data_IF_378953224633
#
_entry.id   IF_378953224633
#
_cell.length_a   1.000
_cell.length_b   1.000
_cell.length_c   1.000
_cell.angle_alpha   90.00
_cell.angle_beta   90.00
_cell.angle_gamma   90.00
#
_symmetry.space_group_name_H-M   'P 1'
#
loop_
_entity.id
_entity.type
_entity.pdbx_description
1 polymer ?
#
# COMPACT_ATOMS: atom_id res chain seq x y z
N UNK A 1 -4.87 -2.93 -26.27
CA UNK A 1 -3.23 -2.59 -26.01
C UNK A 1 -3.00 -2.03 -24.67
N UNK A 2 -3.38 -0.29 -24.75
CA UNK A 2 -2.66 0.55 -23.71
C UNK A 2 -3.14 0.30 -22.29
N UNK A 3 -4.08 -0.60 -21.97
CA UNK A 3 -4.41 -1.19 -20.84
C UNK A 3 -3.67 -2.30 -20.47
N UNK A 4 -2.76 -3.19 -21.42
CA UNK A 4 -2.10 -4.27 -21.02
C UNK A 4 -0.30 -3.34 -20.40
N UNK A 5 -0.29 -2.16 -21.33
CA UNK A 5 0.67 -1.62 -21.35
C UNK A 5 0.72 -0.96 -19.61
N UNK A 6 -0.33 -0.43 -19.49
CA UNK A 6 -0.68 0.63 -18.23
C UNK A 6 -0.37 -0.10 -17.11
N UNK A 7 -0.93 -1.41 -16.93
CA UNK A 7 -0.75 -2.57 -15.98
C UNK A 7 0.94 -2.89 -15.94
N UNK A 8 1.39 -3.33 -17.35
CA UNK A 8 2.88 -3.65 -16.73
C UNK A 8 3.42 -2.74 -16.34
N UNK A 9 3.33 -1.21 -16.60
CA UNK A 9 3.38 -0.39 -15.80
C UNK A 9 3.77 0.32 -14.44
N UNK A 10 2.17 -0.37 -13.63
CA UNK A 10 2.20 -0.24 -12.39
C UNK A 10 2.58 -1.28 -12.14
N UNK A 11 2.78 -3.07 -12.68
CA UNK A 11 3.52 -3.61 -11.81
C UNK A 11 4.95 -3.28 -11.65
N UNK A 12 5.92 -2.65 -13.10
CA UNK A 12 6.79 -2.76 -12.87
C UNK A 12 7.12 -1.43 -11.79
N UNK A 13 6.41 -0.29 -11.49
CA UNK A 13 6.47 0.65 -10.28
C UNK A 13 6.18 -0.11 -9.23
N UNK A 14 5.24 -1.02 -9.12
CA UNK A 14 5.12 -1.67 -7.82
C UNK A 14 6.28 -2.62 -7.40
N UNK A 15 6.82 -2.85 -8.25
CA UNK A 15 7.86 -4.23 -7.71
C UNK A 15 9.38 -3.65 -7.40
N UNK A 16 9.60 -2.19 -8.32
CA UNK A 16 10.40 -0.97 -7.76
C UNK A 16 10.32 -0.67 -6.21
N UNK A 17 8.87 -0.30 -5.49
CA UNK A 17 8.76 0.09 -4.33
C UNK A 17 8.98 -1.09 -3.80
N UNK A 18 8.64 -2.48 -3.60
CA UNK A 18 8.85 -3.37 -2.50
C UNK A 18 9.67 -4.02 -2.83
N UNK A 19 10.50 -4.78 -3.94
CA UNK A 19 11.33 -5.45 -4.16
C UNK A 19 12.66 -5.46 -2.86
N UNK A 20 12.87 -3.90 -2.27
CA UNK A 20 14.77 -3.83 -1.50
C UNK A 20 14.01 -4.38 -0.31
N UNK A 21 12.57 -4.50 -0.03
CA UNK A 21 12.28 -5.47 1.35
C UNK A 21 12.81 -6.98 0.99
N UNK A 22 12.70 -7.36 -0.14
CA UNK A 22 13.27 -8.95 -0.29
C UNK A 22 14.81 -8.97 -0.02
N UNK A 23 15.40 -7.94 -0.43
CA UNK A 23 16.93 -7.94 -0.40
C UNK A 23 17.78 -7.15 0.54
N UNK A 24 16.94 -6.67 1.95
CA UNK A 24 17.26 -5.49 2.38
C UNK A 24 18.65 -6.16 2.98
N UNK A 25 18.90 -7.08 3.71
CA UNK A 25 19.62 -7.83 4.48
C UNK A 25 21.10 -7.78 3.31
N UNK A 26 20.90 -7.95 1.98
CA UNK A 26 21.71 -7.87 1.29
C UNK A 26 22.86 -7.01 0.48
N UNK A 27 21.38 -5.67 0.58
CA UNK A 27 22.10 -4.07 0.38
C UNK A 27 22.43 -3.86 1.70
N UNK A 28 22.01 -3.74 2.87
CA UNK A 28 22.93 -3.26 4.09
C UNK A 28 24.05 -4.13 4.38
N UNK A 29 24.37 -5.59 3.82
CA UNK A 29 25.81 -5.81 4.03
C UNK A 29 26.64 -5.27 2.70
N UNK A 30 26.31 -5.25 1.61
CA UNK A 30 27.14 -5.20 0.36
C UNK A 30 27.84 -3.41 0.42
N UNK A 31 26.32 -2.72 1.03
CA UNK A 31 26.83 -0.79 1.37
C UNK A 31 27.82 -0.63 2.71
N UNK A 32 27.69 -1.96 3.48
CA UNK A 32 28.20 -1.85 4.71
C UNK A 32 27.23 -0.73 5.89
N UNK A 33 26.24 -1.13 5.52
CA UNK A 33 25.50 -0.17 6.57
C UNK A 33 24.67 -1.17 7.21
N UNK A 34 24.13 -0.48 8.54
CA UNK A 34 22.84 -1.07 9.65
C UNK A 34 21.96 -1.31 8.98
N UNK A 35 21.02 -2.50 9.30
CA UNK A 35 19.86 -2.53 9.13
C UNK A 35 19.19 -1.83 9.18
N UNK A 36 18.78 -0.90 10.14
CA UNK A 36 18.10 -0.14 10.66
C UNK A 36 18.53 0.84 9.48
N UNK A 37 19.88 1.23 9.46
CA UNK A 37 19.69 2.48 8.07
C UNK A 37 19.55 2.01 6.67
N UNK A 38 19.67 0.72 6.38
CA UNK A 38 19.11 -0.16 4.97
C UNK A 38 17.68 0.40 5.16
N UNK A 39 16.86 -0.46 6.04
CA UNK A 39 15.65 0.55 6.42
C UNK A 39 14.84 2.05 6.16
N UNK A 40 15.82 2.55 6.18
CA UNK A 40 16.06 4.22 5.90
C UNK A 40 15.15 4.57 4.19
N UNK A 41 15.73 3.46 3.85
CA UNK A 41 15.84 3.74 2.02
C UNK A 41 13.95 2.99 2.10
N UNK A 42 13.58 2.61 2.93
CA UNK A 42 11.58 2.21 2.28
C UNK A 42 11.62 4.00 3.06
N UNK A 43 11.48 4.27 4.45
CA UNK A 43 11.62 5.40 5.33
C UNK A 43 11.22 6.72 4.08
N UNK A 44 12.32 6.95 3.33
CA UNK A 44 12.29 7.93 2.38
C UNK A 44 11.85 7.85 1.67
N UNK A 45 11.35 6.95 0.99
CA UNK A 45 10.63 6.54 -0.72
C UNK A 45 9.39 6.73 -0.31
N UNK A 46 8.76 6.29 1.53
CA UNK A 46 7.49 6.54 1.23
C UNK A 46 7.15 8.37 1.79
N UNK A 47 8.12 8.69 2.10
CA UNK A 47 8.28 10.16 2.49
C UNK A 47 8.06 11.06 1.24
N UNK A 48 9.03 10.79 0.27
CA UNK A 48 9.13 11.25 -1.31
C UNK A 48 7.73 10.99 -1.84
N UNK A 49 6.57 9.83 -1.84
CA UNK A 49 5.91 9.62 -2.10
C UNK A 49 4.66 10.37 -1.80
N UNK A 50 4.76 10.51 -0.54
CA UNK A 50 3.75 11.07 0.28
C UNK A 50 3.74 12.69 0.53
N UNK A 51 5.06 13.26 0.55
CA UNK A 51 4.80 14.46 -0.17
C UNK A 51 4.86 14.57 -1.91
N UNK A 52 5.86 14.12 -2.38
CA UNK A 52 6.33 14.71 -3.84
C UNK A 52 4.85 13.97 -4.77
N UNK A 53 4.01 13.15 -4.50
CA UNK A 53 2.94 12.94 -5.25
C UNK A 53 1.95 14.26 -5.07
N UNK A 54 1.53 14.62 -4.09
CA UNK A 54 0.61 15.52 -3.99
C UNK A 54 0.73 16.93 -4.43
N UNK A 55 2.24 17.05 -4.38
CA UNK A 55 2.70 18.68 -4.98
C UNK A 55 3.02 18.67 -6.38
N UNK A 56 3.78 17.52 -6.92
CA UNK A 56 4.23 17.27 -8.61
C UNK A 56 2.65 17.08 -9.21
N UNK A 57 1.96 16.47 -8.68
CA UNK A 57 0.05 16.35 -9.26
C UNK A 57 -0.09 17.79 -9.61
N UNK A 58 -0.05 18.42 -8.28
CA UNK A 58 -0.81 20.44 -8.84
C UNK A 58 0.09 20.98 -9.82
N UNK A 59 1.45 20.39 -9.63
CA UNK A 59 2.65 21.17 -10.57
C UNK A 59 2.49 21.10 -12.29
N UNK A 60 2.07 19.40 -11.93
CA UNK A 60 1.61 18.70 -13.40
C UNK A 60 0.63 19.02 -13.87
N UNK A 61 -0.34 19.69 -13.43
CA UNK A 61 -1.55 19.34 -13.21
C UNK A 61 -2.72 20.18 -14.75
N UNK A 62 -1.52 20.73 -15.40
CA UNK A 62 -1.64 21.58 -16.69
C UNK A 62 -0.94 20.73 -17.95
N UNK A 63 -0.13 20.11 -17.53
CA UNK A 63 0.51 19.36 -18.16
C UNK A 63 -0.19 18.36 -19.52
N UNK A 64 -0.05 18.08 -20.47
CA UNK A 64 -0.63 16.83 -21.74
C UNK A 64 -0.18 15.49 -21.01
N UNK A 65 -1.36 14.94 -20.79
CA UNK A 65 -0.93 13.70 -19.67
C UNK A 65 0.10 12.73 -20.31
N UNK A 66 -0.02 12.50 -22.24
CA UNK A 66 1.17 11.44 -22.91
C UNK A 66 2.72 11.94 -22.20
N UNK A 67 2.77 12.95 -22.96
CA UNK A 67 3.83 13.14 -22.76
C UNK A 67 4.49 13.44 -20.75
N UNK A 68 3.52 13.36 -19.90
CA UNK A 68 4.12 13.27 -18.57
C UNK A 68 3.95 11.97 -18.13
N UNK A 69 3.31 11.36 -18.71
CA UNK A 69 3.18 9.72 -18.25
C UNK A 69 4.83 9.26 -18.93
N UNK A 70 5.16 9.42 -20.43
CA UNK A 70 6.53 9.32 -20.64
C UNK A 70 7.48 9.86 -20.72
N UNK A 71 7.25 11.38 -19.75
CA UNK A 71 8.55 11.66 -18.24
C UNK A 71 8.78 10.70 -17.29
N UNK A 72 7.36 10.44 -16.46
CA UNK A 72 6.95 9.72 -15.51
C UNK A 72 8.14 8.27 -15.19
N UNK A 73 7.44 7.45 -16.86
CA UNK A 73 8.00 6.46 -16.91
C UNK A 73 9.72 6.52 -16.81
N UNK A 74 10.15 7.43 -18.02
CA UNK A 74 11.72 8.21 -18.32
C UNK A 74 12.27 8.22 -16.88
N UNK A 75 11.82 8.88 -15.78
CA UNK A 75 11.94 9.14 -14.46
C UNK A 75 12.33 7.88 -13.67
N UNK A 76 11.25 6.82 -13.75
CA UNK A 76 11.07 5.91 -13.06
C UNK A 76 12.65 4.84 -13.56
N UNK A 77 12.34 4.83 -14.89
CA UNK A 77 13.67 3.95 -15.76
C UNK A 77 14.98 4.84 -15.37
N UNK A 78 15.21 5.80 -15.33
CA UNK A 78 16.48 6.41 -14.75
C UNK A 78 16.64 6.11 -13.50
N UNK A 79 15.90 6.15 -12.55
CA UNK A 79 15.72 5.78 -10.93
C UNK A 79 16.24 4.30 -10.57
N UNK A 80 15.31 3.04 -11.77
CA UNK A 80 16.11 2.00 -11.62
C UNK A 80 17.40 1.94 -11.66
N UNK A 81 17.57 2.10 -13.16
CA UNK A 81 19.18 2.22 -13.69
C UNK A 81 20.46 2.50 -12.49
N UNK A 82 19.79 3.61 -12.04
CA UNK A 82 21.06 4.69 -10.93
C UNK A 82 20.75 3.31 -9.60
N UNK A 83 19.51 2.63 -9.50
CA UNK A 83 19.63 1.89 -8.20
C UNK A 83 20.62 0.69 -8.44
N UNK A 84 20.33 0.28 -9.62
CA UNK A 84 21.09 -0.74 -10.23
C UNK A 84 22.88 -0.81 -9.98
N UNK A 85 22.66 0.53 -10.61
CA UNK A 85 24.65 0.97 -10.54
C UNK A 85 24.81 1.94 -9.33
N UNK A 86 24.03 1.36 -7.70
CA UNK A 86 24.47 2.61 -6.77
C UNK A 86 25.95 1.70 -6.18
N UNK A 87 26.55 2.44 -6.45
CA UNK A 87 27.98 1.82 -5.84
C UNK A 87 27.96 1.86 -4.08
N UNK A 88 27.22 3.09 -3.74
CA UNK A 88 27.22 3.66 -2.50
C UNK A 88 26.02 3.96 -1.57
N UNK A 89 25.54 3.65 -0.62
CA UNK A 89 24.22 4.16 0.46
C UNK A 89 23.78 5.54 -0.32
N UNK A 90 24.59 6.33 -0.18
CA UNK A 90 23.69 7.47 -0.78
C UNK A 90 23.14 7.90 -2.45
N UNK A 91 24.21 7.12 -3.65
CA UNK A 91 23.09 7.07 -4.45
C UNK A 91 22.20 6.40 -4.49
N UNK A 92 22.24 5.11 -3.96
CA UNK A 92 21.23 4.31 -3.49
C UNK A 92 19.74 5.26 -3.00
N UNK A 93 20.22 5.96 -1.91
CA UNK A 93 18.94 6.62 -1.56
C UNK A 93 18.81 7.80 -2.21
N UNK A 94 19.28 8.44 -3.36
CA UNK A 94 18.76 9.80 -4.31
C UNK A 94 17.94 9.09 -5.63
N UNK A 95 18.52 7.81 -5.53
CA UNK A 95 17.95 6.76 -6.73
C UNK A 95 16.74 6.48 -6.28
N UNK A 96 15.91 6.02 -5.35
CA UNK A 96 15.03 5.60 -4.48
C UNK A 96 14.22 6.61 -4.33
N UNK A 97 14.62 7.63 -3.69
CA UNK A 97 13.75 9.29 -3.73
C UNK A 97 13.53 9.59 -5.27
N UNK A 98 14.38 9.32 -6.38
CA UNK A 98 13.92 9.79 -7.42
C UNK A 98 12.63 8.79 -8.17
N UNK A 99 13.21 7.65 -8.05
CA UNK A 99 11.34 6.69 -8.15
C UNK A 99 10.39 6.74 -7.40
N UNK A 100 10.27 7.47 -6.46
CA UNK A 100 9.13 7.52 -5.53
C UNK A 100 8.58 8.88 -5.94
N UNK A 101 9.16 9.74 -6.38
CA UNK A 101 8.48 10.71 -7.29
C UNK A 101 7.90 10.45 -8.36
N UNK A 102 8.53 9.58 -9.47
CA UNK A 102 7.87 9.26 -10.74
C UNK A 102 6.47 8.21 -10.05
N UNK A 103 6.71 7.29 -9.33
CA UNK A 103 5.64 6.68 -8.49
C UNK A 103 4.83 7.48 -8.11
N UNK A 104 4.83 8.65 -7.34
CA UNK A 104 3.81 9.48 -6.67
C UNK A 104 3.07 9.90 -8.11
N UNK A 105 2.94 10.24 -9.15
CA UNK A 105 2.43 10.79 -10.22
C UNK A 105 2.32 9.94 -11.29
N UNK A 106 2.79 8.62 -11.40
CA UNK A 106 2.36 7.46 -12.04
C UNK A 106 0.95 7.08 -12.60
N UNK A 107 0.30 6.75 -10.99
CA UNK A 107 -0.99 6.19 -10.70
C UNK A 107 -2.24 7.02 -11.20
N UNK A 108 -2.14 8.71 -11.16
CA UNK A 108 -2.84 9.20 -11.07
C UNK A 108 -3.02 9.65 -12.65
N UNK A 109 -1.98 9.59 -13.16
CA UNK A 109 -1.62 10.34 -14.90
C UNK A 109 -2.23 8.24 -15.85
N UNK A 110 -1.46 7.55 -15.48
CA UNK A 110 -1.85 6.30 -15.80
C UNK A 110 -3.77 5.80 -15.81
N UNK A 111 -3.66 6.66 -14.10
CA UNK A 111 -5.58 6.30 -14.90
C UNK A 111 -6.06 7.27 -15.31
N UNK A 112 -5.83 8.64 -15.75
CA UNK A 112 -6.05 9.24 -16.77
C UNK A 112 -6.35 8.84 -18.25
N UNK A 113 -4.60 8.55 -18.39
CA UNK A 113 -4.92 7.84 -19.90
C UNK A 113 -5.37 6.39 -19.78
N UNK A 114 -5.47 5.47 -18.63
CA UNK A 114 -6.83 4.66 -19.20
C UNK A 114 -8.35 4.81 -19.44
N UNK A 115 -8.28 5.95 -18.63
CA UNK A 115 -10.47 6.70 -18.66
C UNK A 115 -10.04 6.93 -20.39
N UNK A 116 -9.22 7.79 -20.65
CA UNK A 116 -9.43 8.56 -21.85
C UNK A 116 -9.53 7.84 -22.99
N UNK A 117 -8.83 6.32 -22.94
CA UNK A 117 -8.25 5.02 -23.80
C UNK A 117 -9.42 4.55 -24.58
N UNK A 118 -10.79 4.61 -23.34
CA UNK A 118 -11.94 3.51 -23.65
C UNK A 118 -13.05 4.63 -23.56
N UNK A 119 -14.06 3.42 -23.68
CA UNK A 119 -15.59 4.36 -23.82
C UNK A 119 -16.06 4.31 -22.53
N UNK A 120 -16.93 4.97 -22.01
CA UNK A 120 -17.61 5.66 -20.93
C UNK A 120 -17.66 4.40 -19.92
N UNK A 121 -18.59 3.28 -20.30
CA UNK A 121 -18.92 1.83 -19.78
C UNK A 121 -17.37 1.42 -19.21
N UNK A 122 -16.36 1.51 -19.81
CA UNK A 122 -15.16 0.34 -19.58
C UNK A 122 -14.44 1.40 -18.82
N UNK A 123 -14.88 2.60 -18.58
CA UNK A 123 -13.72 2.96 -17.73
C UNK A 123 -13.10 2.65 -15.92
N UNK A 124 -13.79 2.68 -15.62
CA UNK A 124 -13.99 1.68 -13.99
C UNK A 124 -12.96 0.17 -14.41
N UNK A 125 -13.12 -0.44 -14.99
CA UNK A 125 -12.57 -1.74 -15.89
C UNK A 125 -11.26 -1.52 -16.21
N UNK A 126 -11.23 -0.33 -17.12
CA UNK A 126 -9.61 0.28 -17.05
C UNK A 126 -8.72 0.63 -16.26
N UNK A 127 -8.83 1.48 -15.22
CA UNK A 127 -8.63 1.72 -14.09
C UNK A 127 -8.16 0.71 -13.10
N UNK A 128 -9.72 -0.38 -12.91
CA UNK A 128 -8.98 -1.66 -12.35
C UNK A 128 -7.86 -2.42 -12.82
N UNK A 129 -7.41 -2.75 -14.25
CA UNK A 129 -6.47 -3.07 -14.66
C UNK A 129 -5.34 -2.31 -14.48
N UNK A 130 -4.85 -0.98 -14.39
CA UNK A 130 -4.33 -0.51 -13.70
C UNK A 130 -3.34 -0.75 -12.35
N UNK A 131 -4.48 -0.49 -11.41
CA UNK A 131 -4.46 -0.94 -10.24
C UNK A 131 -4.21 -2.65 -9.50
N UNK A 132 -4.51 -3.47 -10.56
CA UNK A 132 -3.97 -4.82 -10.54
C UNK A 132 -2.44 -5.33 -11.00
N UNK A 133 -1.65 -4.29 -11.49
CA UNK A 133 -0.45 -4.30 -12.10
C UNK A 133 0.48 -4.24 -10.31
N UNK A 134 -0.26 -3.02 -9.31
CA UNK A 134 0.36 -3.06 -8.64
C UNK A 134 0.27 -4.50 -7.44
N UNK A 135 -1.06 -4.81 -7.30
CA UNK A 135 -1.15 -5.75 -6.65
C UNK A 135 -0.34 -7.05 -7.46
N UNK A 136 -0.45 -7.84 -8.36
CA UNK A 136 0.51 -8.43 -9.31
C UNK A 136 2.04 -8.32 -8.76
N UNK A 137 2.48 -6.81 -8.61
CA UNK A 137 4.05 -6.71 -8.38
C UNK A 137 4.22 -7.22 -7.08
N UNK A 138 3.32 -7.48 -6.09
CA UNK A 138 3.13 -8.14 -4.43
C UNK A 138 3.61 -9.20 -4.29
N UNK A 139 2.18 -9.97 -5.19
CA UNK A 139 2.59 -11.44 -5.63
C UNK A 139 3.47 -11.94 -6.46
N UNK A 140 4.29 -11.84 -7.57
CA UNK A 140 5.05 -12.17 -8.38
C UNK A 140 6.37 -11.45 -8.31
N UNK A 141 6.21 -9.93 -8.93
CA UNK A 141 7.29 -9.17 -8.70
C UNK A 141 8.40 -9.15 -7.53
N UNK A 142 7.90 -9.13 -6.77
CA UNK A 142 8.65 -9.12 -5.37
C UNK A 142 9.16 -10.77 -5.33
N UNK A 143 8.30 -11.53 -4.66
CA UNK A 143 9.14 -12.78 -5.00
C UNK A 143 10.16 -12.60 -6.00
N UNK A 144 9.99 -12.95 -7.36
CA UNK A 144 11.01 -13.15 -8.52
C UNK A 144 12.14 -11.81 -8.23
N UNK A 145 11.95 -10.69 -8.10
CA UNK A 145 12.36 -9.62 -7.84
C UNK A 145 13.93 -10.27 -6.62
N UNK A 146 13.41 -10.52 -5.61
CA UNK A 146 13.75 -11.01 -4.58
C UNK A 146 14.93 -12.43 -4.82
N UNK A 147 14.45 -13.37 -5.41
CA UNK A 147 15.18 -14.88 -6.15
C UNK A 147 16.33 -14.07 -6.89
N UNK A 148 15.85 -13.35 -7.78
CA UNK A 148 17.02 -12.70 -8.51
C UNK A 148 18.57 -12.33 -8.03
N UNK A 149 17.94 -11.02 -7.25
CA UNK A 149 18.82 -10.62 -5.75
C UNK A 149 19.70 -11.36 -5.21
N UNK A 150 18.89 -12.26 -4.30
CA UNK A 150 19.73 -13.87 -3.79
C UNK A 150 20.64 -14.18 -4.96
N UNK A 151 20.21 -14.97 -5.74
CA UNK A 151 21.10 -15.72 -6.81
C UNK A 151 22.11 -14.71 -7.39
N UNK A 152 22.13 -13.32 -8.09
CA UNK A 152 23.08 -12.91 -8.62
C UNK A 152 23.45 -11.46 -7.79
N UNK A 153 22.52 -11.34 -6.74
CA UNK A 153 23.50 -9.86 -6.06
C UNK A 153 21.75 -8.94 -6.30
N UNK A 154 22.06 -7.85 -4.99
CA UNK A 154 20.76 -6.94 -5.20
C UNK A 154 20.81 -5.97 -6.07
N UNK A 155 21.64 -5.43 -6.90
CA UNK A 155 21.79 -4.94 -8.07
C UNK A 155 20.63 -5.83 -9.30
N UNK A 156 20.83 -6.93 -9.17
CA UNK A 156 20.47 -7.75 -10.46
C UNK A 156 18.77 -7.44 -9.93
N UNK A 157 18.31 -7.58 -8.99
CA UNK A 157 16.48 -6.84 -8.56
C UNK A 157 16.45 -5.66 -9.17
N UNK A 158 17.17 -5.05 -9.12
CA UNK A 158 17.08 -3.45 -9.81
C UNK A 158 17.44 -3.20 -11.38
N UNK A 159 18.28 -4.51 -11.88
CA UNK A 159 18.44 -4.50 -13.22
C UNK A 159 17.08 -5.29 -13.76
N UNK A 160 16.42 -6.34 -12.93
CA UNK A 160 15.05 -6.94 -13.21
C UNK A 160 14.22 -5.42 -12.91
N UNK A 161 13.79 -4.61 -12.28
CA UNK A 161 13.35 -3.21 -12.67
C UNK A 161 13.23 -2.50 -13.58
N UNK A 162 14.53 -2.14 -14.38
CA UNK A 162 15.26 -1.39 -15.01
C UNK A 162 14.38 -2.11 -16.71
N UNK A 163 14.92 -3.65 -16.58
CA UNK A 163 13.99 -4.37 -17.99
C UNK A 163 12.67 -3.74 -17.80
N UNK A 164 11.91 -4.21 -16.68
CA UNK A 164 10.46 -3.89 -16.66
C UNK A 164 9.87 -2.33 -17.07
N UNK A 165 10.50 -1.67 -16.63
CA UNK A 165 10.22 -0.49 -16.72
C UNK A 165 10.61 0.15 -18.18
N UNK A 166 11.70 0.11 -18.82
CA UNK A 166 12.27 0.32 -19.96
C UNK A 166 10.96 -0.55 -20.97
N UNK A 167 10.64 -1.55 -21.00
CA UNK A 167 9.71 -2.35 -21.94
C UNK A 167 8.09 -1.27 -21.40
N UNK A 168 7.63 -1.03 -20.11
CA UNK A 168 6.66 -0.24 -19.70
C UNK A 168 6.52 1.07 -20.84
N UNK A 169 7.76 1.89 -20.85
CA UNK A 169 8.31 2.97 -21.45
C UNK A 169 7.99 3.24 -22.59
N UNK A 170 8.69 1.70 -23.43
CA UNK A 170 8.61 1.87 -24.64
C UNK A 170 7.00 1.45 -25.28
N UNK A 171 6.90 0.58 -24.10
CA UNK A 171 4.73 -0.18 -24.67
C UNK A 171 4.46 2.05 -24.71
N UNK A 172 4.37 3.11 -23.36
CA UNK A 172 3.88 3.83 -23.40
C UNK A 172 4.27 4.73 -25.30
N UNK A 173 5.76 4.52 -25.21
CA UNK A 173 5.84 5.47 -26.48
C UNK A 173 5.12 5.00 -27.78
N UNK A 174 4.95 3.77 -27.81
CA UNK A 174 4.29 3.28 -29.22
C UNK A 174 2.37 3.54 -28.87
N UNK A 175 2.02 2.84 -27.45
CA UNK A 175 0.45 2.71 -27.63
C UNK A 175 -0.10 3.73 -27.11
N UNK A 176 0.69 4.72 -26.25
CA UNK A 176 -0.32 5.50 -26.06
C UNK A 176 -0.56 7.07 -26.80
N UNK A 177 -2.20 6.93 -26.47
CA UNK A 177 -2.94 7.97 -27.49
C UNK A 177 -2.51 9.56 -27.03
N UNK A 178 -2.42 10.07 -27.84
CA UNK A 178 -2.70 12.02 -27.35
C UNK A 178 -4.19 11.95 -26.77
N UNK A 179 -4.21 11.98 -25.52
CA UNK A 179 -5.02 12.32 -24.71
C UNK A 179 -5.41 14.01 -24.38
N UNK A 180 -6.78 14.48 -24.64
CA UNK A 180 -6.95 15.41 -24.36
C UNK A 180 -6.89 15.88 -23.21
N UNK A 181 -6.43 17.04 -22.22
CA UNK A 181 -6.33 17.70 -21.17
C UNK A 181 -7.04 18.02 -20.43
N UNK A 182 -8.46 17.68 -19.41
CA UNK A 182 -9.35 18.59 -19.01
C UNK A 182 -8.40 18.99 -17.85
N UNK A 183 -8.73 20.55 -17.28
CA UNK A 183 -7.99 20.71 -15.97
C UNK A 183 -8.74 20.23 -14.70
N UNK A 184 -7.90 20.10 -13.78
CA UNK A 184 -8.53 19.48 -12.38
C UNK A 184 -9.57 20.54 -11.58
N UNK A 185 -10.13 20.06 -10.91
CA UNK A 185 -10.98 20.69 -9.96
C UNK A 185 -10.59 21.14 -9.07
N UNK A 186 -11.28 22.52 -8.39
CA UNK A 186 -10.69 23.26 -7.34
C UNK A 186 -9.88 22.77 -6.19
N UNK A 187 -9.11 22.74 -5.52
CA UNK A 187 -8.69 22.07 -3.98
C UNK A 187 -9.35 22.45 -2.89
N UNK A 188 -10.06 23.81 -3.22
CA UNK A 188 -10.40 25.11 -2.25
C UNK A 188 -11.83 24.41 -1.86
N UNK A 189 -12.43 23.99 -2.79
CA UNK A 189 -13.84 23.50 -2.37
C UNK A 189 -13.67 21.82 -1.97
N UNK A 190 -12.54 21.61 -1.55
CA UNK A 190 -12.40 19.99 -1.12
C UNK A 190 -12.44 19.53 0.24
N UNK A 191 -11.86 21.40 0.81
CA UNK A 191 -11.13 21.08 2.33
C UNK A 191 -12.33 21.18 3.27
N UNK A 192 -13.33 21.00 3.09
CA UNK A 192 -14.84 21.04 4.09
C UNK A 192 -15.18 19.49 4.48
N UNK A 193 -14.40 18.79 3.62
CA UNK A 193 -14.53 17.54 3.68
C UNK A 193 -14.05 16.80 5.04
N UNK A 194 -12.91 17.47 5.04
CA UNK A 194 -11.91 17.03 6.37
C UNK A 194 -12.19 16.94 7.69
N UNK A 195 -13.28 17.96 7.49
CA UNK A 195 -13.57 18.36 8.67
C UNK A 195 -14.33 17.53 9.80
N UNK A 196 -14.96 16.63 9.23
CA UNK A 196 -15.59 15.39 9.94
C UNK A 196 -14.98 14.58 10.77
N UNK A 197 -15.62 14.32 11.76
CA UNK A 197 -14.55 13.66 13.08
C UNK A 197 -14.50 12.25 12.20
N UNK A 198 -15.66 11.39 11.91
CA UNK A 198 -15.81 9.93 11.35
C UNK A 198 -14.35 9.81 10.05
N UNK A 199 -14.27 11.02 9.01
CA UNK A 199 -12.95 11.09 8.26
C UNK A 199 -11.81 10.84 8.65
N UNK A 200 -11.76 11.52 9.77
CA UNK A 200 -10.38 11.97 10.59
C UNK A 200 -9.65 10.67 11.88
N UNK A 201 -10.92 10.18 12.04
CA UNK A 201 -11.01 8.75 13.00
C UNK A 201 -10.73 7.65 11.67
N UNK A 202 -10.98 7.51 10.44
CA UNK A 202 -10.92 6.66 9.36
C UNK A 202 -9.28 6.63 8.93
N UNK A 203 -8.90 7.87 8.50
CA UNK A 203 -7.61 8.36 8.35
C UNK A 203 -6.75 7.70 9.33
N UNK A 204 -6.93 7.98 10.63
CA UNK A 204 -6.45 7.81 11.52
C UNK A 204 -6.05 6.05 12.10
N UNK A 205 -7.75 5.76 11.67
CA UNK A 205 -7.18 4.21 11.65
C UNK A 205 -6.20 3.91 10.49
N UNK A 206 -5.95 4.09 9.32
CA UNK A 206 -5.44 4.18 8.28
C UNK A 206 -4.21 4.10 8.36
N UNK A 207 -3.39 5.24 9.47
CA UNK A 207 -2.27 5.60 10.00
C UNK A 207 -1.32 4.75 10.69
N UNK A 208 -2.30 3.71 12.07
CA UNK A 208 -2.09 3.31 13.05
C UNK A 208 -2.10 1.94 12.19
N UNK A 209 -2.76 1.22 11.50
CA UNK A 209 -2.91 -0.30 11.55
C UNK A 209 -1.77 -0.62 10.66
N UNK A 210 -1.49 0.56 9.43
CA UNK A 210 -0.89 0.12 8.53
C UNK A 210 0.82 0.71 8.81
N UNK A 211 1.15 1.25 9.92
CA UNK A 211 2.02 1.47 10.21
C UNK A 211 2.79 0.13 10.85
N UNK A 212 1.81 -0.54 11.95
CA UNK A 212 2.59 -2.05 12.41
C UNK A 212 2.24 -3.14 11.60
N UNK A 213 1.40 -2.82 10.58
CA UNK A 213 1.93 -3.72 9.18
C UNK A 213 3.37 -3.61 8.43
N UNK A 214 3.38 -2.09 8.31
CA UNK A 214 4.73 -2.16 7.42
C UNK A 214 6.23 -2.01 8.25
N UNK A 215 5.77 -1.73 9.77
CA UNK A 215 7.30 -1.98 10.49
C UNK A 215 7.42 -3.60 10.49
N UNK A 216 6.76 -4.33 10.47
CA UNK A 216 6.72 -5.75 10.51
C UNK A 216 7.27 -6.71 8.84
N UNK A 217 6.53 -5.80 8.22
CA UNK A 217 6.90 -6.48 6.42
C UNK A 217 8.05 -5.54 6.54
N UNK A 218 8.72 -4.58 6.49
CA UNK A 218 9.99 -3.77 6.24
C UNK A 218 11.16 -4.77 6.44
N UNK A 219 11.17 -5.65 7.93
CA UNK A 219 11.72 -6.09 8.49
C UNK A 219 11.76 -8.13 8.05
N UNK A 220 10.59 -8.39 6.88
CA UNK A 220 10.27 -10.13 7.44
C UNK A 220 11.38 -10.89 6.73
N UNK A 221 12.07 -10.28 5.52
CA UNK A 221 13.15 -10.71 5.21
C UNK A 221 14.30 -11.36 6.13
N UNK A 222 14.81 -10.49 7.20
CA UNK A 222 16.45 -10.50 7.89
C UNK A 222 15.69 -11.45 9.66
N UNK A 223 14.10 -10.98 9.69
CA UNK A 223 13.82 -12.04 10.71
C UNK A 223 13.17 -13.09 10.47
N UNK A 224 12.94 -13.88 8.88
CA UNK A 224 12.94 -15.04 8.33
C UNK A 224 14.26 -15.93 8.55
N UNK A 225 14.91 -15.25 8.54
CA UNK A 225 16.72 -15.94 8.26
C UNK A 225 17.44 -15.74 9.53
N UNK A 226 16.84 -14.87 10.56
CA UNK A 226 18.05 -14.52 11.56
C UNK A 226 17.19 -15.26 12.95
N UNK A 227 16.05 -15.45 12.94
CA UNK A 227 15.22 -15.77 13.81
C UNK A 227 14.40 -17.24 13.85
N UNK A 228 13.93 -17.34 12.29
CA UNK A 228 13.03 -18.41 11.71
C UNK A 228 14.32 -19.53 11.42
N UNK A 229 15.76 -19.23 10.99
CA UNK A 229 16.78 -19.42 10.56
C UNK A 229 16.88 -20.60 9.10
N UNK A 230 15.65 -19.75 8.41
CA UNK A 230 15.28 -20.30 6.85
C UNK A 230 16.23 -19.73 5.96
N UNK A 231 16.46 -20.96 4.69
CA UNK A 231 17.58 -20.30 3.69
C UNK A 231 17.00 -19.27 3.02
N UNK A 232 17.71 -18.50 1.82
CA UNK A 232 16.88 -17.62 1.48
C UNK A 232 15.84 -18.26 0.28
N UNK A 233 15.96 -19.08 -0.38
CA UNK A 233 15.08 -19.96 -1.50
C UNK A 233 13.77 -19.94 -0.80
N UNK A 234 13.33 -20.27 0.63
CA UNK A 234 12.46 -20.40 1.68
C UNK A 234 11.64 -18.89 1.90
N UNK A 235 12.74 -18.37 1.85
CA UNK A 235 12.25 -16.60 2.12
C UNK A 235 11.30 -16.47 0.54
N UNK A 236 11.83 -16.31 -0.43
CA UNK A 236 10.96 -16.10 -1.31
C UNK A 236 9.66 -16.87 -1.64
N UNK A 237 9.47 -18.09 -1.31
CA UNK A 237 8.32 -18.76 -1.51
C UNK A 237 7.64 -18.59 -0.43
N UNK A 238 7.88 -18.08 1.32
CA UNK A 238 6.80 -17.55 2.08
C UNK A 238 6.41 -15.58 1.18
N UNK A 239 7.03 -15.28 1.44
CA UNK A 239 6.75 -13.95 0.16
C UNK A 239 5.45 -14.24 -0.72
N UNK A 240 5.78 -14.98 -1.61
CA UNK A 240 4.69 -15.70 -2.62
C UNK A 240 3.17 -15.82 -1.66
N UNK A 241 3.31 -16.64 -0.68
CA UNK A 241 2.49 -16.88 0.45
C UNK A 241 1.90 -16.01 0.72
N UNK A 242 2.20 -14.80 1.68
CA UNK A 242 2.46 -13.57 1.67
C UNK A 242 1.34 -12.92 0.82
N UNK A 243 1.94 -12.85 -0.20
CA UNK A 243 1.19 -12.39 -1.77
C UNK A 243 -0.36 -13.02 -1.37
N UNK A 244 -0.06 -14.16 -1.74
CA UNK A 244 -1.73 -14.96 -2.11
C UNK A 244 -2.16 -14.50 -0.69
N UNK A 245 -2.00 -14.29 0.47
CA UNK A 245 -3.13 -13.87 1.22
C UNK A 245 -3.48 -12.37 0.84
N UNK A 246 -2.54 -11.53 0.61
CA UNK A 246 -3.13 -10.13 0.06
C UNK A 246 -3.77 -10.30 -0.97
N UNK A 247 -3.94 -11.56 -1.87
CA UNK A 247 -5.41 -11.78 -2.86
C UNK A 247 -6.66 -12.22 -2.36
N UNK A 248 -6.74 -13.17 -0.71
CA UNK A 248 -7.59 -13.38 -0.38
C UNK A 248 -8.21 -12.52 1.07
N UNK A 249 -7.51 -12.41 0.89
CA UNK A 249 -7.87 -10.46 1.94
C UNK A 249 -8.93 -9.57 1.16
N UNK A 250 -8.11 -9.18 0.24
CA UNK A 250 -8.51 -8.21 -0.75
C UNK A 250 -10.13 -8.93 -1.19
N UNK A 251 -10.28 -9.87 -1.04
CA UNK A 251 -11.63 -10.78 -2.15
C UNK A 251 -12.60 -10.84 -1.15
N UNK A 252 -12.49 -11.13 0.10
CA UNK A 252 -13.40 -11.12 1.27
C UNK A 252 -13.53 -9.48 1.56
N UNK A 253 -12.86 -8.56 1.63
CA UNK A 253 -13.16 -7.26 1.79
C UNK A 253 -14.07 -6.66 0.95
N UNK A 254 -14.54 -7.49 -1.07
CA UNK A 254 -15.54 -7.18 -1.45
C UNK A 254 -16.55 -7.35 -1.11
N UNK A 255 -16.52 -9.04 -0.63
CA UNK A 255 -17.82 -9.22 -0.61
C UNK A 255 -18.52 -8.40 0.55
N UNK A 256 -18.27 -7.75 1.46
CA UNK A 256 -19.07 -6.59 3.05
C UNK A 256 -19.65 -5.75 1.93
N UNK A 257 -21.07 -5.80 2.68
CA UNK A 257 -22.09 -4.64 2.29
C UNK A 257 -21.33 -3.52 2.71
N UNK A 258 -21.58 -2.07 1.99
CA UNK A 258 -20.93 -0.97 2.85
C UNK A 258 -21.42 -0.38 4.26
N UNK A 259 -22.90 -1.15 4.41
CA UNK A 259 -23.47 -0.27 5.76
C UNK A 259 -22.43 -1.75 6.64
N UNK A 260 -22.29 -2.66 6.34
CA UNK A 260 -22.08 -3.32 7.50
C UNK A 260 -20.30 -3.23 8.00
N UNK A 261 -19.66 -2.44 7.07
CA UNK A 261 -17.85 -1.98 7.32
C UNK A 261 -17.72 -1.50 8.48
N UNK A 262 -18.75 -0.80 9.39
CA UNK A 262 -18.42 -0.27 10.73
C UNK A 262 -18.40 -1.22 11.37
N UNK A 263 -18.90 -2.20 11.50
CA UNK A 263 -18.90 -3.67 12.42
C UNK A 263 -17.91 -4.59 12.28
N UNK A 264 -17.36 -4.61 10.84
CA UNK A 264 -16.71 -5.53 10.39
C UNK A 264 -15.21 -5.24 10.21
N UNK A 265 -15.05 -4.24 10.57
CA UNK A 265 -14.04 -3.60 10.16
C UNK A 265 -12.90 -3.48 11.28
N UNK A 266 -13.30 -3.76 12.85
CA UNK A 266 -12.11 -4.26 13.74
C UNK A 266 -12.26 -5.57 13.55
N UNK A 267 -12.82 -6.05 12.78
CA UNK A 267 -12.34 -8.25 13.09
C UNK A 267 -11.13 -8.15 12.17
N UNK A 268 -10.40 -7.36 10.95
CA UNK A 268 -9.01 -8.17 10.11
C UNK A 268 -8.26 -7.21 11.20
N UNK A 269 -8.46 -5.81 12.00
CA UNK A 269 -7.81 -5.51 12.33
C UNK A 269 -7.19 -6.03 13.65
N UNK A 270 -7.93 -6.42 14.63
CA UNK A 270 -7.74 -7.19 15.95
C UNK A 270 -6.98 -8.92 15.11
N UNK A 271 -7.45 -9.17 13.99
CA UNK A 271 -6.25 -10.10 14.02
C UNK A 271 -5.58 -10.25 13.57
N UNK A 272 -4.84 -8.95 12.61
CA UNK A 272 -3.56 -8.10 12.70
C UNK A 272 -3.41 -8.20 13.67
N UNK A 273 -3.15 -7.42 14.80
CA UNK A 273 -2.71 -7.23 15.85
C UNK A 273 -2.41 -8.36 16.59
N UNK A 274 -3.35 -9.35 17.19
CA UNK A 274 -2.71 -10.41 17.60
C UNK A 274 -1.67 -11.27 16.81
N UNK A 275 -1.82 -11.24 15.22
CA UNK A 275 -0.87 -11.85 14.29
C UNK A 275 0.66 -10.68 14.98
N UNK A 276 0.42 -9.90 14.94
CA UNK A 276 1.47 -9.01 15.06
C UNK A 276 2.57 -9.62 16.88
N UNK A 277 1.36 -9.33 17.37
CA UNK A 277 1.78 -9.60 19.41
C UNK A 277 2.76 -11.17 19.41
N UNK A 278 1.77 -12.12 18.76
CA UNK A 278 2.38 -13.56 18.55
C UNK A 278 3.25 -13.61 17.58
N UNK A 279 3.49 -12.91 17.10
CA UNK A 279 4.97 -13.28 16.00
C UNK A 279 6.01 -13.62 16.24
N UNK A 280 6.27 -13.06 17.48
CA UNK A 280 7.86 -13.48 17.74
C UNK A 280 7.79 -14.78 18.23
N UNK A 281 6.63 -15.45 19.04
CA UNK A 281 6.86 -16.69 19.06
C UNK A 281 6.38 -17.14 17.35
N UNK A 282 5.52 -17.26 16.70
CA UNK A 282 4.95 -17.99 15.37
C UNK A 282 6.35 -17.80 14.50
N UNK A 283 6.90 -17.02 14.74
CA UNK A 283 8.66 -16.91 13.74
C UNK A 283 9.46 -18.09 13.92
N UNK A 284 9.28 -18.90 15.28
CA UNK A 284 10.37 -19.25 15.57
C UNK A 284 10.41 -20.99 14.98
N UNK A 285 9.00 -21.30 14.32
CA UNK A 285 8.86 -22.47 13.67
C UNK A 285 8.10 -22.64 12.11
N UNK A 286 8.45 -22.65 11.21
CA UNK A 286 8.79 -22.71 9.72
C UNK A 286 7.03 -22.87 9.29
N UNK A 287 6.45 -23.53 9.68
CA UNK A 287 5.37 -23.38 9.42
C UNK A 287 4.39 -22.54 10.01
N UNK A 288 4.71 -21.93 11.24
CA UNK A 288 3.83 -21.22 11.78
C UNK A 288 4.16 -19.75 11.51
N UNK A 289 5.58 -19.96 11.13
CA UNK A 289 5.41 -18.33 10.21
C UNK A 289 5.30 -18.19 8.72
N UNK A 290 5.20 -19.51 7.95
CA UNK A 290 4.57 -19.39 6.90
C UNK A 290 2.77 -18.97 7.22
N UNK A 291 2.43 -19.38 8.02
CA UNK A 291 0.38 -19.08 7.91
C UNK A 291 0.76 -17.69 8.67
N UNK A 292 1.44 -17.56 9.75
CA UNK A 292 1.44 -15.76 10.45
C UNK A 292 1.31 -15.05 8.85
N UNK A 293 2.01 -14.90 8.21
CA UNK A 293 2.60 -14.45 7.20
C UNK A 293 1.26 -14.09 6.18
N UNK A 294 0.64 -15.60 5.47
CA UNK A 294 0.01 -15.70 5.38
C UNK A 294 -1.51 -14.82 5.73
N UNK A 295 -1.90 -14.94 6.87
CA UNK A 295 -2.61 -14.34 8.10
C UNK A 295 -2.47 -12.79 8.24
N UNK A 296 -1.37 -12.55 8.09
CA UNK A 296 -1.14 -11.18 7.85
C UNK A 296 -1.26 -10.12 6.48
N UNK A 297 -0.73 -10.44 5.30
CA UNK A 297 -1.11 -10.40 4.52
C UNK A 297 -3.09 -10.46 3.93
N UNK A 298 -3.33 -11.16 4.47
CA UNK A 298 -4.95 -11.47 4.22
C UNK A 298 -5.75 -10.26 5.23
N UNK A 299 -5.23 -10.13 6.55
CA UNK A 299 -6.01 -9.06 7.36
C UNK A 299 -5.32 -7.87 7.01
N UNK A 300 -4.51 -7.62 6.66
CA UNK A 300 -3.75 -6.20 6.05
C UNK A 300 -4.50 -6.04 4.66
N UNK A 301 -4.89 -6.65 3.72
CA UNK A 301 -5.36 -6.01 2.85
C UNK A 301 -7.12 -6.63 2.81
N UNK A 302 -7.24 -7.17 3.67
CA UNK A 302 -8.62 -6.97 3.89
C UNK A 302 -9.42 -5.79 4.51
N UNK A 303 -8.15 -5.37 4.89
CA UNK A 303 -8.55 -3.99 6.29
C UNK A 303 -8.52 -2.40 5.20
N UNK A 304 -7.54 -2.70 4.10
CA UNK A 304 -6.98 -1.23 3.23
C UNK A 304 -8.34 -1.18 2.42
N UNK A 305 -9.21 -2.01 1.84
CA UNK A 305 -10.39 -1.90 0.81
C UNK A 305 -11.45 -1.59 1.66
N UNK A 306 -11.71 -1.99 3.13
CA UNK A 306 -13.08 -1.77 3.62
C UNK A 306 -13.23 -0.92 4.37
N UNK A 307 -11.55 -0.07 4.78
CA UNK A 307 -11.26 1.08 5.24
C UNK A 307 -11.60 2.44 4.43
N UNK A 308 -10.99 1.97 2.97
CA UNK A 308 -11.40 3.17 1.75
C UNK A 308 -12.94 3.00 1.57
N UNK A 309 -13.36 1.63 1.51
CA UNK A 309 -14.78 1.99 0.67
C UNK A 309 -15.57 2.58 1.66
N UNK A 310 -15.20 2.47 3.37
CA UNK A 310 -16.17 3.36 4.61
C UNK A 310 -16.09 4.77 4.47
N UNK A 311 -14.41 5.06 4.25
CA UNK A 311 -14.18 6.94 3.79
C UNK A 311 -15.09 7.14 3.30
N UNK A 312 -14.98 6.49 1.97
CA UNK A 312 -15.63 7.40 0.58
C UNK A 312 -17.19 7.58 0.87
N UNK A 313 -17.97 6.77 1.47
CA UNK A 313 -19.29 6.67 2.21
C UNK A 313 -19.56 7.80 3.00
N UNK A 314 -18.08 8.12 4.13
CA UNK A 314 -18.17 9.16 4.77
C UNK A 314 -18.04 10.13 4.01
N UNK A 315 -17.20 10.81 3.19
CA UNK A 315 -17.24 11.89 2.72
C UNK A 315 -18.50 12.19 1.89
N UNK A 316 -19.36 11.92 0.35
CA UNK A 316 -20.18 12.08 -0.07
C UNK A 316 -19.47 13.01 -1.15
N UNK A 317 -19.82 13.81 -1.51
CA UNK A 317 -19.17 14.78 -2.68
C UNK A 317 -18.08 14.62 -2.70
N UNK A 318 -17.19 14.77 -1.01
CA UNK A 318 -16.01 14.77 -1.70
C UNK A 318 -14.83 13.61 -1.65
N UNK A 319 -15.69 12.65 -1.75
CA UNK A 319 -14.94 11.40 -1.31
C UNK A 319 -13.69 11.06 -2.49
N UNK A 320 -13.71 11.89 -3.73
CA UNK A 320 -12.45 11.80 -4.54
C UNK A 320 -11.14 12.52 -3.76
N UNK A 321 -11.41 13.21 -3.21
CA UNK A 321 -10.64 14.11 -2.55
C UNK A 321 -9.80 13.19 -0.75
N UNK A 322 -10.82 12.74 -0.60
CA UNK A 322 -10.66 12.16 0.80
C UNK A 322 -10.14 10.87 0.58
N UNK A 323 -10.16 10.39 -1.35
CA UNK A 323 -9.35 8.84 -1.44
C UNK A 323 -7.84 9.10 -1.60
N UNK A 324 -7.78 10.13 -2.30
CA UNK A 324 -6.03 10.67 -2.24
C UNK A 324 -5.62 11.36 -1.13
N UNK A 325 -5.93 11.34 0.04
CA UNK A 325 -5.55 11.60 0.94
C UNK A 325 -5.67 9.96 2.19
N UNK A 326 -6.69 9.34 1.98
CA UNK A 326 -6.14 7.97 2.56
C UNK A 326 -4.85 7.50 1.79
N UNK A 327 -5.02 7.43 0.44
CA UNK A 327 -3.32 7.36 0.18
C UNK A 327 -2.22 7.67 0.83
N UNK A 328 -2.13 9.03 0.72
CA UNK A 328 -1.44 10.06 1.92
C UNK A 328 -0.99 9.40 3.14
N UNK A 329 -2.22 8.87 3.37
CA UNK A 329 -2.49 8.45 4.85
C UNK A 329 -1.15 6.49 5.06
N UNK A 330 -1.66 6.09 3.54
CA UNK A 330 -0.39 4.68 3.91
C UNK A 330 0.75 4.93 3.38
N UNK A 331 1.09 6.04 2.87
CA UNK A 331 2.32 6.29 2.47
C UNK A 331 3.24 7.05 3.67
N UNK A 332 1.90 8.14 4.78
CA UNK A 332 2.99 8.48 6.08
C UNK A 332 3.15 7.20 7.10
N UNK A 333 1.93 5.96 6.57
CA UNK A 333 2.37 4.55 7.21
C UNK A 333 3.26 3.92 7.05
N UNK A 334 3.83 3.83 5.82
CA UNK A 334 4.49 3.64 5.43
C UNK A 334 6.29 4.16 5.29
N UNK A 335 6.59 5.68 6.11
CA UNK A 335 7.58 6.09 6.49
C UNK A 335 7.43 5.68 8.14
N UNK A 336 7.12 5.65 8.59
CA UNK A 336 6.56 5.29 10.09
C UNK A 336 7.32 4.12 10.41
N UNK A 337 6.95 3.12 9.06
CA UNK A 337 6.55 1.51 9.96
C UNK A 337 8.29 0.80 10.06
N UNK A 338 8.99 1.59 8.96
CA UNK A 338 10.52 1.49 8.75
C UNK A 338 11.91 1.83 10.25
N UNK A 339 10.52 3.27 10.51
CA UNK A 339 11.46 4.48 11.31
C UNK A 339 11.44 3.46 12.89
N UNK A 340 10.27 2.77 12.86
CA UNK A 340 9.60 2.08 14.43
C UNK A 340 10.22 0.89 14.43
N UNK A 341 10.81 -0.03 13.62
CA UNK A 341 11.76 -1.43 13.42
C UNK A 341 12.93 -1.13 13.36
N UNK A 342 13.55 -0.17 13.08
CA UNK A 342 14.73 0.40 12.93
C UNK A 342 15.42 1.02 14.50
N UNK A 343 14.40 1.53 14.92
CA UNK A 343 14.66 1.96 16.13
C UNK A 343 14.74 0.87 17.09
N UNK A 344 13.61 -0.30 17.00
CA UNK A 344 13.40 -1.32 18.14
C UNK A 344 15.14 -1.83 18.08
N UNK A 345 15.60 -2.46 16.20
CA UNK A 345 16.93 -2.94 16.04
C UNK A 345 17.93 -2.04 16.37
N UNK A 346 17.94 -0.86 16.00
CA UNK A 346 19.19 -0.13 17.01
C UNK A 346 19.39 -0.05 18.20
N UNK A 347 18.56 -0.14 19.13
CA UNK A 347 18.36 0.09 20.30
C UNK A 347 18.94 -1.45 20.98
N UNK A 348 19.46 -2.52 20.11
CA UNK A 348 19.47 -3.58 20.40
C UNK A 348 18.73 -4.67 20.99
N UNK A 349 17.35 -3.73 20.60
CA UNK A 349 16.20 -5.35 21.27
C UNK A 349 15.69 -6.72 20.38
N UNK A 350 16.50 -6.27 19.13
CA UNK A 350 16.70 -7.45 18.39
C UNK A 350 15.44 -7.33 17.13
N UNK A 351 15.56 -8.56 16.23
CA UNK A 351 14.47 -8.56 15.38
C UNK A 351 12.94 -9.63 16.05
N UNK A 352 13.50 -10.06 17.06
CA UNK A 352 12.28 -10.58 17.45
C UNK A 352 11.22 -9.91 18.02
N UNK A 353 11.41 -8.61 18.45
CA UNK A 353 11.00 -7.54 19.33
C UNK A 353 10.04 -6.85 18.21
N UNK A 354 10.53 -6.78 16.93
CA UNK A 354 10.41 -5.59 16.11
C UNK A 354 8.36 -6.34 15.92
N UNK A 355 7.57 -6.88 15.73
CA UNK A 355 6.58 -7.21 15.40
C UNK A 355 5.97 -6.87 16.55
N UNK A 356 6.07 -7.37 17.88
CA UNK A 356 5.46 -7.07 18.98
C UNK A 356 5.61 -5.80 19.45
N UNK A 357 6.88 -4.88 19.29
CA UNK A 357 6.42 -3.21 19.18
C UNK A 357 5.28 -2.35 18.51
N UNK A 358 5.50 -3.55 17.13
CA UNK A 358 4.67 -3.12 15.83
C UNK A 358 3.21 -3.30 15.84
N UNK A 359 2.58 -3.67 17.04
CA UNK A 359 1.30 -4.28 17.66
C UNK A 359 0.98 -3.05 17.94
N UNK A 360 1.69 -2.18 19.06
CA UNK A 360 1.26 -1.05 19.05
C UNK A 360 0.37 -0.21 18.32
N UNK A 361 0.95 0.35 17.29
CA UNK A 361 0.26 1.42 16.94
C UNK A 361 -0.80 0.58 15.94
N UNK A 362 -1.17 -0.73 16.13
CA UNK A 362 -1.93 -1.49 15.56
C UNK A 362 -3.12 -1.85 16.27
N UNK A 363 -2.64 -1.87 17.79
CA UNK A 363 -3.68 -1.99 19.07
C UNK A 363 -4.44 -0.94 18.97
N UNK A 364 -3.95 0.54 18.71
CA UNK A 364 -4.24 1.81 18.45
C UNK A 364 -5.56 1.75 17.33
N UNK A 365 -4.57 1.67 16.55
CA UNK A 365 -5.70 1.56 15.69
C UNK A 365 -7.30 0.80 15.64
N UNK A 366 -7.19 -0.44 16.28
CA UNK A 366 -7.92 -1.54 16.83
C UNK A 366 -9.21 -0.43 17.30
N UNK A 367 -8.48 0.04 18.60
CA UNK A 367 -9.63 1.00 19.33
C UNK A 367 -9.96 1.97 18.63
N UNK A 368 -9.09 2.99 17.91
CA UNK A 368 -10.15 3.98 17.36
C UNK A 368 -11.12 3.29 16.16
N UNK A 369 -11.19 1.75 15.46
CA UNK A 369 -11.65 1.71 14.70
C UNK A 369 -13.11 1.04 15.77
N UNK A 370 -12.99 0.34 16.83
CA UNK A 370 -14.39 -0.01 17.93
C UNK A 370 -15.08 0.91 18.06
N UNK A 371 -14.33 2.48 18.24
CA UNK A 371 -15.14 3.77 18.88
C UNK A 371 -15.69 3.94 17.43
N UNK A 372 -15.33 3.75 16.24
CA UNK A 372 -15.69 4.56 14.54
C UNK A 372 -17.34 3.16 14.90
N UNK A 373 -17.23 2.33 15.50
CA UNK A 373 -18.38 0.79 15.28
C UNK A 373 -18.91 1.44 16.52
N UNK A 374 -18.54 1.87 17.31
CA UNK A 374 -19.91 2.56 18.65
C UNK A 374 -20.80 3.91 18.37
N UNK A 375 -19.67 4.78 17.63
CA UNK A 375 -20.40 5.96 17.16
C UNK A 375 -21.80 5.64 16.03
N UNK A 376 -21.12 4.75 15.24
CA UNK A 376 -22.19 4.41 14.07
C UNK A 376 -23.54 3.87 14.80
N UNK A 377 -23.40 3.01 15.65
CA UNK A 377 -24.69 1.87 16.69
C UNK A 377 -25.20 3.30 16.93
N UNK A 378 -24.83 3.99 17.97
CA UNK A 378 -25.25 5.15 18.29
C UNK A 378 -26.71 6.42 17.68
N UNK A 379 -25.59 6.50 16.31
CA UNK A 379 -26.42 7.32 15.56
C UNK A 379 -28.02 6.58 14.58
N UNK A 380 -27.91 5.05 14.93
CA UNK A 380 -29.25 4.17 14.34
C UNK A 380 -30.73 5.24 14.90
N UNK A 381 -31.46 6.20 14.65
CA UNK A 381 -32.88 6.50 15.26
C UNK A 381 -33.20 4.61 15.58
N UNK A 382 -33.37 4.83 17.07
CA UNK A 382 -34.32 3.81 17.54
C UNK A 382 -35.72 3.37 16.56
N UNK A 383 -35.49 2.06 16.23
CA UNK A 383 -36.73 1.80 15.19
C UNK A 383 -38.07 2.27 15.45
N UNK A 384 -38.71 2.91 14.84
CA UNK A 384 -40.03 2.88 15.59
C UNK A 384 -40.43 1.88 16.28
N UNK A 385 -41.05 2.25 17.18
CA UNK A 385 -41.91 1.41 18.39
C UNK A 385 -43.11 1.72 17.60
N UNK A 386 -43.93 1.26 16.49
CA UNK A 386 -45.29 1.42 15.99
C UNK A 386 -45.67 1.53 17.04
N UNK A 387 -46.83 2.81 16.68
CA UNK A 387 -47.84 2.72 17.87
C UNK A 387 -48.69 1.52 17.81
N UNK A 388 -48.91 0.72 19.12
CA UNK A 388 -50.08 -0.40 18.87
C UNK A 388 -51.06 -0.05 18.26
N UNK A 389 -51.58 -1.11 17.18
CA UNK A 389 -52.85 -0.17 16.83
C UNK A 389 -53.94 -0.28 17.49
N UNK A 390 -54.45 0.90 18.21
CA UNK A 390 -55.75 0.94 18.78
C UNK A 390 -57.06 0.58 18.18
N UNK A 391 -57.29 -0.66 18.66
CA UNK A 391 -58.44 -1.24 18.28
C UNK A 391 -59.85 -0.61 18.37
N UNK A 392 -60.35 -0.59 16.91
CA UNK A 392 -61.90 0.31 17.16
C UNK A 392 -62.62 -0.10 17.84
N UNK A 393 -63.46 0.57 18.61
CA UNK A 393 -64.66 -0.54 19.24
C UNK A 393 -65.88 -0.83 18.33
N UNK A 394 -66.29 -1.90 18.63
CA UNK A 394 -67.25 -2.43 18.20
C UNK A 394 -68.25 -1.49 18.16
N UNK A 395 -69.48 -1.79 17.20
CA UNK A 395 -70.16 -1.32 17.04
C UNK A 395 -71.43 -1.93 15.83
N UNK A 396 -73.08 -1.96 16.20
CA UNK A 396 -73.52 -2.47 17.21
C UNK A 396 -74.02 -3.82 16.83
#
# INVERSE_FOLDING_TARGET
MIALVLMLCAFSVGTSEFVIVGVLPEVAADLSVSLPVAGMLVTAYAVAVALGGPVLTVLTGRLPRRPLLIAVMALGTVAAVLSALAADYTLLMGARMLAALAQGLFLSVASQVAIASVPPERQTAAVAKVVNGIALSTVLGVPVGTLVGQAYGWRASFVLVTALTVIGLIGVLVACPRVAHEPEPSVRESMFAFAKPTVLLGLLTTVLTFTGMITAFTYVTPTLREVTGLSPGWVTAILLVYGLGTVVGSNLAGRVQPAAIPRVLPIPIAVLTVLLVAQGFLMHNAVTAVLALFLLGASAFATGPLLHTWLMGQAGRAAGLVASVNISAFNVAAAFGPLLGGAVIGGGLGLDLVPGVAAAPALAGAAVALVISSLVRSSRPARHRAPAAIGSPGSP
#
